data_IF_645177994414
#
_entry.id   IF_645177994414
#
_cell.length_a   1.000
_cell.length_b   1.000
_cell.length_c   1.000
_cell.angle_alpha   90.00
_cell.angle_beta   90.00
_cell.angle_gamma   90.00
#
_symmetry.space_group_name_H-M   'P 1'
#
loop_
_entity.id
_entity.type
_entity.pdbx_description
1 polymer ?
#
# COMPACT_ATOMS: atom_id res chain seq x y z
N UNK A 1 34.02 -23.18 26.84
CA UNK A 1 32.47 -23.80 25.74
C UNK A 1 31.62 -23.54 26.24
N UNK A 2 31.35 -24.45 27.26
CA UNK A 2 29.63 -24.44 27.46
C UNK A 2 29.19 -22.59 28.52
N UNK A 3 30.12 -21.83 28.89
CA UNK A 3 29.77 -20.71 29.58
C UNK A 3 30.01 -19.67 28.20
N UNK A 4 30.01 -19.25 27.43
CA UNK A 4 29.80 -18.43 25.96
C UNK A 4 28.19 -18.89 25.68
N UNK A 5 27.90 -19.98 25.46
CA UNK A 5 26.77 -20.79 24.56
C UNK A 5 25.56 -20.15 25.39
N UNK A 6 26.02 -20.53 26.97
CA UNK A 6 24.35 -20.26 27.84
C UNK A 6 24.41 -18.61 28.40
N UNK A 7 25.65 -17.81 28.17
CA UNK A 7 25.63 -16.83 28.02
C UNK A 7 24.26 -15.75 26.39
N UNK A 8 24.76 -16.34 25.29
CA UNK A 8 24.09 -16.13 24.26
C UNK A 8 22.52 -16.36 24.63
N UNK A 9 22.25 -17.77 25.26
CA UNK A 9 20.89 -18.29 25.52
C UNK A 9 20.41 -17.04 26.43
N UNK A 10 21.08 -16.63 27.60
CA UNK A 10 20.89 -15.65 28.62
C UNK A 10 20.33 -14.04 28.30
N UNK A 11 21.77 -14.43 26.88
CA UNK A 11 20.89 -12.45 26.63
C UNK A 11 19.95 -12.59 25.44
N UNK A 12 19.79 -13.57 25.05
CA UNK A 12 18.61 -13.84 23.72
C UNK A 12 17.07 -13.86 24.64
N UNK A 13 16.61 -14.69 25.77
CA UNK A 13 15.82 -14.75 27.19
C UNK A 13 15.60 -13.23 27.66
N UNK A 14 16.88 -11.99 27.88
CA UNK A 14 16.82 -10.91 28.30
C UNK A 14 16.17 -10.13 27.23
N UNK A 15 16.57 -10.24 26.11
CA UNK A 15 15.74 -9.73 24.93
C UNK A 15 14.25 -9.99 24.70
N UNK A 16 13.71 -11.39 24.73
CA UNK A 16 12.56 -11.91 24.53
C UNK A 16 11.57 -10.77 25.67
N UNK A 17 12.57 -10.90 27.53
CA UNK A 17 11.69 -10.30 27.92
C UNK A 17 11.41 -8.89 28.11
N UNK A 18 11.70 -8.33 26.64
CA UNK A 18 12.12 -6.82 26.73
C UNK A 18 13.08 -5.88 27.58
N UNK A 19 14.20 -6.76 28.24
CA UNK A 19 15.03 -6.06 29.17
C UNK A 19 16.06 -6.10 28.32
N UNK A 20 16.31 -4.94 27.59
CA UNK A 20 17.28 -4.71 26.54
C UNK A 20 18.35 -4.51 27.16
N UNK A 21 18.67 -3.04 28.36
CA UNK A 21 19.70 -3.01 29.14
C UNK A 21 21.01 -4.36 29.11
N UNK A 22 19.93 -5.25 29.84
CA UNK A 22 20.59 -6.35 29.92
C UNK A 22 20.54 -6.90 29.17
N UNK A 23 19.98 -7.38 28.37
CA UNK A 23 20.61 -8.26 27.14
C UNK A 23 21.80 -7.65 26.09
N UNK A 24 21.80 -5.93 26.30
CA UNK A 24 23.38 -5.48 25.67
C UNK A 24 24.55 -5.34 26.77
N UNK A 25 24.49 -5.65 27.69
CA UNK A 25 25.23 -6.23 28.71
C UNK A 25 25.73 -7.51 28.48
N UNK A 26 25.05 -8.60 28.64
CA UNK A 26 25.49 -9.59 28.44
C UNK A 26 26.00 -10.04 27.00
N UNK A 27 25.07 -9.65 26.05
CA UNK A 27 26.17 -9.78 24.53
C UNK A 27 27.36 -8.57 24.49
N UNK A 28 27.73 -7.67 25.20
CA UNK A 28 28.45 -7.26 25.14
C UNK A 28 29.67 -7.72 25.99
N UNK A 29 29.72 -8.61 26.84
CA UNK A 29 30.58 -9.40 27.33
C UNK A 29 30.62 -10.68 26.73
N UNK A 30 29.81 -11.43 25.92
CA UNK A 30 30.35 -12.36 25.00
C UNK A 30 31.10 -11.46 23.92
N UNK A 31 30.88 -10.32 23.20
CA UNK A 31 31.72 -9.92 22.37
C UNK A 31 33.37 -9.51 22.45
N UNK A 32 32.75 -8.96 24.19
CA UNK A 32 34.70 -9.35 24.47
C UNK A 32 35.51 -10.54 24.66
N UNK A 33 34.96 -11.69 25.14
CA UNK A 33 35.43 -12.79 24.76
C UNK A 33 35.28 -13.41 23.47
N UNK A 34 35.03 -13.59 22.44
CA UNK A 34 34.46 -13.82 21.31
C UNK A 34 33.87 -12.78 20.13
N UNK A 35 34.93 -11.43 19.89
CA UNK A 35 34.36 -10.37 18.85
C UNK A 35 33.72 -10.72 17.54
N UNK A 36 33.67 -12.01 16.92
CA UNK A 36 32.99 -11.98 15.95
C UNK A 36 31.73 -12.98 15.76
N UNK A 37 31.44 -13.40 17.31
CA UNK A 37 30.47 -14.01 17.55
C UNK A 37 28.77 -13.24 16.89
N UNK A 38 28.33 -14.04 15.97
CA UNK A 38 27.09 -13.40 14.90
C UNK A 38 26.00 -13.46 15.58
N UNK A 39 25.19 -14.11 16.41
CA UNK A 39 24.81 -13.97 17.27
C UNK A 39 24.46 -12.72 18.15
N UNK A 40 25.60 -12.77 18.66
CA UNK A 40 25.65 -11.57 19.87
C UNK A 40 25.74 -10.00 19.03
N UNK A 41 26.66 -9.92 17.81
CA UNK A 41 26.64 -8.94 17.01
C UNK A 41 24.99 -8.88 16.38
N UNK A 42 24.14 -9.75 16.27
CA UNK A 42 22.83 -9.21 15.55
C UNK A 42 21.73 -9.08 16.24
N UNK A 43 22.18 -9.11 17.39
CA UNK A 43 21.28 -8.62 19.08
C UNK A 43 21.64 -7.51 18.99
N UNK A 44 23.43 -7.29 18.82
CA UNK A 44 23.24 -5.86 19.58
C UNK A 44 23.10 -4.82 18.76
N UNK A 45 23.14 -5.31 17.34
CA UNK A 45 22.75 -4.34 16.15
C UNK A 45 20.70 -4.09 16.55
N UNK A 46 20.11 -5.42 16.52
CA UNK A 46 18.73 -5.42 16.73
C UNK A 46 18.22 -4.29 17.96
N UNK A 47 18.94 -4.26 19.27
CA UNK A 47 18.61 -3.73 20.13
C UNK A 47 18.95 -2.01 19.77
N UNK A 48 20.26 -1.81 19.39
CA UNK A 48 20.63 -0.09 18.79
C UNK A 48 19.62 0.10 18.60
N UNK A 49 19.13 -0.69 17.42
CA UNK A 49 17.83 0.38 16.64
C UNK A 49 16.63 0.03 17.36
N UNK A 50 16.39 -0.70 18.34
CA UNK A 50 14.89 -0.14 18.94
C UNK A 50 15.01 0.87 20.05
N UNK A 51 16.66 0.95 20.61
CA UNK A 51 16.72 2.09 21.31
C UNK A 51 17.04 3.88 20.02
N UNK A 52 17.39 3.07 19.30
CA UNK A 52 17.23 4.83 18.26
C UNK A 52 18.82 4.69 17.46
N UNK A 53 19.28 4.60 18.29
CA UNK A 53 21.49 3.94 17.92
C UNK A 53 21.55 3.25 16.54
N UNK A 54 20.81 4.37 15.44
CA UNK A 54 21.02 2.94 14.00
C UNK A 54 22.54 3.63 13.39
N UNK A 55 23.31 4.49 13.99
CA UNK A 55 24.99 4.57 13.30
C UNK A 55 25.07 2.99 14.02
N UNK A 56 25.48 2.36 15.34
CA UNK A 56 26.01 1.59 16.15
C UNK A 56 25.13 0.35 15.27
N UNK A 57 24.12 0.47 15.39
CA UNK A 57 23.22 -1.08 14.93
C UNK A 57 23.81 -1.48 13.39
N UNK A 58 24.15 -0.01 12.42
CA UNK A 58 24.62 -0.12 11.00
C UNK A 58 25.51 -1.19 11.06
N UNK A 59 26.67 -0.60 12.02
CA UNK A 59 28.45 -1.08 12.25
C UNK A 59 27.87 -2.60 12.74
N UNK A 60 27.51 -3.14 13.45
CA UNK A 60 26.83 -4.49 13.96
C UNK A 60 26.70 -5.31 12.41
N UNK A 61 25.97 -4.40 11.92
CA UNK A 61 25.40 -5.09 10.59
C UNK A 61 26.11 -5.72 9.87
N UNK A 62 26.97 -4.50 9.18
CA UNK A 62 28.15 -4.56 8.06
C UNK A 62 29.14 -5.50 8.48
N UNK A 63 29.38 -5.40 9.75
CA UNK A 63 30.22 -6.56 10.66
C UNK A 63 29.87 -8.35 10.30
N UNK A 64 28.99 -8.05 10.60
CA UNK A 64 28.24 -9.74 10.12
C UNK A 64 28.58 -9.49 8.81
N UNK A 65 28.32 -8.82 7.88
CA UNK A 65 28.18 -9.06 6.14
C UNK A 65 29.74 -9.01 5.79
N UNK A 66 30.65 -9.23 6.74
CA UNK A 66 32.00 -8.98 6.26
C UNK A 66 32.82 -10.58 6.77
N UNK A 67 31.85 -11.14 7.80
CA UNK A 67 31.90 -12.10 8.25
C UNK A 67 31.32 -13.66 7.55
N UNK A 68 29.81 -13.35 7.07
CA UNK A 68 29.25 -14.37 6.57
C UNK A 68 28.14 -13.67 5.53
N UNK A 69 27.87 -13.94 4.56
CA UNK A 69 26.98 -13.86 4.12
C UNK A 69 25.49 -13.90 4.80
N UNK A 70 24.97 -13.04 5.09
CA UNK A 70 23.89 -13.12 6.15
C UNK A 70 22.27 -12.20 5.83
N UNK A 71 21.39 -12.94 5.53
CA UNK A 71 20.23 -11.96 4.94
C UNK A 71 19.39 -11.31 5.28
N UNK A 72 19.59 -11.46 7.01
CA UNK A 72 18.58 -10.76 8.08
C UNK A 72 19.75 -9.42 7.66
N UNK A 73 21.28 -9.68 8.24
CA UNK A 73 21.63 -8.89 8.28
C UNK A 73 21.31 -7.69 7.02
N UNK A 74 21.22 -8.25 6.00
CA UNK A 74 21.46 -7.34 4.38
C UNK A 74 19.88 -6.93 4.56
N UNK A 75 18.85 -7.70 5.15
CA UNK A 75 17.48 -6.95 4.91
C UNK A 75 17.29 -5.49 6.34
N UNK A 76 18.11 -5.59 7.90
CA UNK A 76 18.56 -5.05 8.76
C UNK A 76 19.15 -3.79 7.85
N UNK A 77 20.28 -3.85 7.12
CA UNK A 77 20.84 -2.76 6.42
C UNK A 77 20.15 -2.12 5.44
N UNK A 78 19.40 -2.72 4.92
CA UNK A 78 18.55 -2.34 3.36
C UNK A 78 17.75 -1.18 4.32
N UNK A 79 16.96 -1.40 5.54
CA UNK A 79 15.74 -0.84 6.25
C UNK A 79 16.17 0.12 6.63
N UNK A 80 17.84 0.17 7.14
CA UNK A 80 18.91 1.60 7.68
C UNK A 80 19.23 2.92 6.23
N UNK A 81 19.53 2.26 5.72
CA UNK A 81 20.15 2.67 4.56
C UNK A 81 18.47 3.52 4.06
N UNK A 82 17.51 2.46 4.12
CA UNK A 82 16.16 3.53 3.35
C UNK A 82 15.66 4.58 4.38
N UNK A 83 16.13 4.71 5.91
CA UNK A 83 15.79 5.78 6.86
C UNK A 83 16.47 6.83 6.74
N UNK A 84 17.54 6.51 6.18
CA UNK A 84 18.92 7.49 5.68
C UNK A 84 18.71 8.18 4.13
N UNK A 85 17.89 7.80 3.96
CA UNK A 85 17.67 8.32 2.45
C UNK A 85 18.52 7.64 1.23
N UNK A 86 19.69 6.72 1.69
CA UNK A 86 20.29 6.03 0.69
C UNK A 86 20.22 4.96 0.07
N UNK A 87 18.77 5.50 -0.88
CA UNK A 87 17.97 4.41 -1.57
C UNK A 87 18.46 3.72 -2.58
N UNK A 88 19.52 3.60 -3.19
CA UNK A 88 20.53 3.12 -3.98
C UNK A 88 21.55 1.73 -3.18
N UNK A 89 21.81 2.28 -1.97
CA UNK A 89 22.63 1.03 -1.28
C UNK A 89 21.02 0.09 -0.49
N UNK A 90 20.04 1.05 -0.17
CA UNK A 90 18.37 -0.19 0.22
C UNK A 90 18.18 -0.60 -0.57
N UNK A 91 18.33 -0.29 -1.99
CA UNK A 91 17.73 -1.51 -3.23
C UNK A 91 18.84 -2.79 -2.99
N UNK A 92 20.17 -2.57 -3.55
CA UNK A 92 21.37 -3.55 -3.38
C UNK A 92 21.13 -4.18 -1.91
N UNK A 93 21.00 -3.59 -0.94
CA UNK A 93 21.08 -4.81 0.07
C UNK A 93 19.83 -5.18 0.29
N UNK A 94 18.48 -4.60 0.27
CA UNK A 94 17.22 -5.94 0.21
C UNK A 94 17.35 -6.79 -0.80
N UNK A 95 17.94 -6.35 -2.39
CA UNK A 95 18.23 -7.53 -3.43
C UNK A 95 19.05 -8.29 -2.99
N UNK A 96 20.02 -8.50 -2.14
CA UNK A 96 21.38 -9.48 -1.41
C UNK A 96 20.44 -10.06 -0.94
N UNK A 97 19.66 -9.23 0.72
CA UNK A 97 18.91 -10.40 1.09
C UNK A 97 18.37 -11.45 0.82
N UNK A 98 17.49 -10.91 -0.17
CA UNK A 98 16.05 -12.05 -1.21
C UNK A 98 17.36 -12.86 -1.73
N UNK A 99 18.65 -12.66 -2.51
CA UNK A 99 19.46 -13.80 -2.99
C UNK A 99 19.92 -14.74 -2.47
N UNK A 100 20.20 -13.99 -0.97
CA UNK A 100 20.67 -15.13 0.07
C UNK A 100 19.82 -16.31 0.57
N UNK A 101 18.43 -15.47 0.70
CA UNK A 101 17.63 -16.49 1.62
C UNK A 101 16.05 -15.97 0.89
N UNK A 102 15.83 -16.81 -0.16
CA UNK A 102 15.11 -16.26 -1.06
C UNK A 102 13.21 -16.92 -0.24
N UNK A 103 13.65 -17.22 0.69
CA UNK A 103 11.68 -17.08 1.85
C UNK A 103 11.70 -15.94 2.77
N UNK A 104 13.16 -15.06 2.33
CA UNK A 104 12.71 -13.67 2.71
C UNK A 104 11.57 -12.92 1.85
N UNK A 105 11.46 -13.25 0.38
CA UNK A 105 10.33 -12.57 -0.12
C UNK A 105 9.01 -12.51 0.42
N UNK A 106 8.48 -13.34 1.31
CA UNK A 106 7.44 -13.92 1.83
C UNK A 106 7.61 -14.06 3.52
N UNK A 107 8.19 -13.14 3.90
CA UNK A 107 8.40 -13.55 5.24
C UNK A 107 7.27 -13.63 6.16
N UNK A 108 6.35 -13.32 6.15
CA UNK A 108 4.91 -13.22 6.63
C UNK A 108 4.40 -15.12 6.68
N UNK A 109 4.19 -15.83 4.98
CA UNK A 109 3.65 -17.24 5.14
C UNK A 109 4.93 -17.99 4.69
N UNK A 110 5.92 -18.09 3.85
CA UNK A 110 7.19 -18.37 3.88
C UNK A 110 6.94 -19.02 2.41
N UNK A 111 5.70 -18.96 1.92
CA UNK A 111 5.32 -20.04 0.65
C UNK A 111 5.48 -19.73 -0.82
N UNK A 112 6.66 -18.30 -0.62
CA UNK A 112 6.06 -17.69 -2.00
C UNK A 112 7.63 -17.21 -2.19
N UNK A 113 8.90 -18.01 -3.00
CA UNK A 113 10.20 -17.12 -2.98
C UNK A 113 10.43 -16.36 -3.93
N UNK A 114 11.22 -15.82 -4.03
CA UNK A 114 11.77 -14.47 -4.16
C UNK A 114 11.79 -14.75 -5.83
N UNK A 115 11.67 -14.43 -6.68
CA UNK A 115 11.72 -14.64 -8.44
C UNK A 115 12.79 -13.39 -9.05
N UNK A 116 13.61 -13.40 -9.55
CA UNK A 116 14.50 -12.09 -9.74
C UNK A 116 13.78 -11.51 -11.49
N UNK A 117 12.67 -11.81 -11.89
CA UNK A 117 11.92 -11.92 -12.72
C UNK A 117 10.28 -11.92 -12.84
N UNK A 118 9.77 -10.73 -12.33
CA UNK A 118 8.69 -9.95 -11.99
C UNK A 118 7.67 -9.35 -13.26
N UNK A 119 6.14 -9.83 -13.39
CA UNK A 119 5.37 -8.96 -14.70
C UNK A 119 5.46 -7.63 -14.43
N UNK A 120 6.79 -6.73 -14.51
CA UNK A 120 6.53 -5.51 -14.18
C UNK A 120 7.85 -4.28 -15.61
N UNK A 121 6.75 -3.36 -15.21
CA UNK A 121 7.39 -2.47 -17.04
C UNK A 121 7.98 -0.87 -16.38
N UNK A 122 9.01 -0.37 -16.95
CA UNK A 122 9.80 0.52 -16.79
C UNK A 122 8.78 1.34 -17.28
N UNK A 123 8.17 2.53 -16.70
CA UNK A 123 6.43 3.69 -17.17
C UNK A 123 7.62 5.07 -17.15
N UNK A 124 7.39 5.84 -18.07
CA UNK A 124 7.55 7.54 -17.71
C UNK A 124 6.10 7.98 -16.99
N UNK A 125 6.76 9.16 -16.32
CA UNK A 125 5.78 9.66 -15.37
C UNK A 125 4.31 9.81 -16.26
N UNK A 126 3.01 9.03 -15.93
CA UNK A 126 1.98 8.99 -16.60
C UNK A 126 1.17 11.11 -16.67
N UNK A 127 1.25 11.46 -15.39
CA UNK A 127 0.84 12.94 -15.63
C UNK A 127 1.74 13.91 -16.21
N UNK A 128 3.09 13.98 -16.71
CA UNK A 128 3.45 15.06 -17.41
C UNK A 128 4.63 14.70 -18.64
N UNK A 129 4.83 12.97 -18.70
CA UNK A 129 5.46 12.27 -19.88
C UNK A 129 6.94 11.77 -19.57
N UNK A 130 7.29 12.61 -18.76
CA UNK A 130 8.59 12.66 -18.15
C UNK A 130 9.27 11.84 -17.68
N UNK A 131 10.76 11.19 -18.08
CA UNK A 131 11.25 9.77 -17.58
C UNK A 131 12.39 10.49 -16.64
N UNK A 132 12.20 11.83 -16.39
CA UNK A 132 13.15 12.48 -15.09
C UNK A 132 12.67 12.42 -14.00
N UNK A 133 13.56 11.47 -12.91
CA UNK A 133 12.42 11.47 -12.15
C UNK A 133 13.77 10.76 -10.65
N UNK A 134 13.30 10.86 -9.32
CA UNK A 134 14.47 10.59 -8.17
C UNK A 134 13.67 9.59 -7.94
N UNK A 135 14.68 8.48 -6.92
CA UNK A 135 14.34 7.67 -6.06
C UNK A 135 13.97 8.58 -5.02
N UNK A 136 12.42 8.03 -4.48
CA UNK A 136 11.97 8.29 -3.25
C UNK A 136 12.07 7.47 -2.20
N UNK A 137 11.95 6.12 -1.95
CA UNK A 137 11.50 4.65 -1.50
C UNK A 137 12.42 3.74 -2.07
N UNK A 138 12.64 2.73 -1.20
CA UNK A 138 12.94 1.40 -1.76
C UNK A 138 11.77 1.02 -0.82
N UNK A 139 10.41 -0.10 -1.03
CA UNK A 139 9.55 -0.49 -0.24
C UNK A 139 10.32 -2.56 -0.52
N UNK A 140 10.36 -2.77 0.82
CA UNK A 140 10.31 -4.25 0.97
C UNK A 140 8.85 -4.60 1.34
N UNK A 141 8.13 -5.25 0.57
CA UNK A 141 6.78 -5.64 0.69
C UNK A 141 7.10 -6.88 1.30
N UNK A 142 8.05 -7.50 1.75
CA UNK A 142 7.87 -8.96 2.29
C UNK A 142 7.09 -9.40 3.37
N UNK A 143 7.22 -8.53 4.28
CA UNK A 143 6.80 -8.07 5.50
C UNK A 143 5.45 -8.39 5.19
N UNK A 144 4.73 -8.30 4.02
CA UNK A 144 3.08 -8.01 3.77
C UNK A 144 2.19 -9.58 3.38
N UNK A 145 1.54 -10.03 4.19
CA UNK A 145 0.80 -10.96 4.30
C UNK A 145 0.03 -11.37 2.49
N UNK A 146 0.37 -10.36 2.52
CA UNK A 146 -0.69 -10.49 0.57
C UNK A 146 0.21 -10.49 -0.61
N UNK A 147 1.45 -10.42 -0.99
CA UNK A 147 2.55 -11.12 -1.82
C UNK A 147 1.83 -11.75 -2.77
N UNK A 148 1.61 -12.76 -2.41
CA UNK A 148 1.02 -14.12 -3.13
C UNK A 148 2.55 -14.42 -4.10
N UNK A 149 3.54 -13.93 -4.04
CA UNK A 149 4.82 -14.38 -5.27
C UNK A 149 4.33 -14.00 -6.79
N UNK A 150 3.83 -12.72 -6.51
CA UNK A 150 2.58 -11.97 -8.09
C UNK A 150 3.41 -11.09 -8.52
N UNK A 151 3.12 -9.88 -7.41
CA UNK A 151 4.01 -8.78 -7.31
C UNK A 151 5.45 -8.88 -6.43
N UNK A 152 6.41 -8.06 -7.42
CA UNK A 152 7.98 -7.77 -6.54
C UNK A 152 7.92 -7.22 -5.54
N UNK A 153 8.10 -8.35 -4.94
CA UNK A 153 8.56 -8.03 -2.74
C UNK A 153 9.34 -6.81 -3.36
N UNK A 154 10.01 -6.09 -4.03
CA UNK A 154 10.74 -4.82 -3.66
C UNK A 154 10.54 -4.03 -4.47
N UNK A 155 9.96 -3.33 -3.99
CA UNK A 155 9.66 -1.78 -4.67
C UNK A 155 10.23 -1.05 -4.86
N UNK A 156 10.95 -0.03 -6.10
CA UNK A 156 11.17 1.11 -6.28
C UNK A 156 10.50 2.19 -6.61
N UNK A 157 10.17 2.99 -5.32
CA UNK A 157 9.32 4.30 -5.44
C UNK A 157 9.92 5.88 -5.78
N UNK A 158 9.59 6.00 -7.34
CA UNK A 158 10.64 7.26 -7.57
C UNK A 158 9.11 8.57 -7.49
N UNK A 159 9.85 9.94 -7.54
CA UNK A 159 9.18 10.75 -7.96
C UNK A 159 9.54 11.88 -9.19
N UNK A 160 9.41 11.80 -9.78
CA UNK A 160 9.10 13.00 -11.19
C UNK A 160 9.37 14.32 -10.71
N UNK A 161 10.87 14.63 -11.10
CA UNK A 161 11.54 15.95 -11.18
C UNK A 161 10.59 17.31 -11.44
N UNK A 162 10.07 16.66 -12.37
CA UNK A 162 9.14 17.82 -13.08
C UNK A 162 7.92 18.82 -12.59
N UNK A 163 6.88 16.91 -11.99
CA UNK A 163 5.70 17.23 -11.27
C UNK A 163 5.04 16.66 -9.96
N UNK A 164 5.86 16.28 -9.80
CA UNK A 164 6.50 15.83 -8.31
C UNK A 164 5.61 14.44 -7.91
N UNK A 165 4.66 14.22 -9.40
CA UNK A 165 4.33 12.66 -9.10
C UNK A 165 4.74 11.43 -8.78
N UNK A 166 5.06 10.35 -7.39
CA UNK A 166 4.74 9.83 -7.01
C UNK A 166 4.70 8.23 -7.38
N UNK A 167 5.31 7.00 -8.18
CA UNK A 167 5.16 6.12 -8.91
C UNK A 167 5.94 5.14 -8.73
N UNK A 168 5.55 4.00 -8.79
CA UNK A 168 6.17 2.51 -8.82
C UNK A 168 6.96 2.29 -9.87
N UNK A 169 8.45 2.43 -9.95
CA UNK A 169 9.40 2.08 -11.24
C UNK A 169 10.43 0.93 -11.00
N UNK A 170 10.03 -0.16 -11.76
CA UNK A 170 9.40 -0.77 -12.14
C UNK A 170 7.89 -0.81 -12.01
N UNK A 171 6.95 -0.55 -12.90
CA UNK A 171 5.47 -0.53 -12.31
C UNK A 171 5.09 -1.87 -12.67
N UNK A 172 3.80 -2.73 -11.98
CA UNK A 172 3.59 -4.00 -12.20
C UNK A 172 2.37 -3.87 -12.95
N UNK A 173 2.90 -4.70 -14.00
CA UNK A 173 1.47 -4.57 -15.24
C UNK A 173 0.50 -4.62 -14.88
N UNK A 174 -0.64 -4.33 -15.58
CA UNK A 174 -2.62 -5.10 -15.31
C UNK A 174 -2.47 -7.08 -15.20
N UNK A 175 -1.54 -6.57 -15.71
CA UNK A 175 -1.71 -8.71 -15.70
C UNK A 175 -1.58 -9.27 -14.31
N UNK A 176 -0.27 -8.73 -13.63
CA UNK A 176 0.11 -8.91 -12.63
C UNK A 176 -0.79 -8.72 -11.55
N UNK A 177 -1.11 -7.09 -11.79
CA UNK A 177 -2.45 -6.53 -10.67
C UNK A 177 -3.64 -7.51 -10.53
N UNK A 178 -4.27 -7.79 -11.91
CA UNK A 178 -5.22 -8.75 -12.27
C UNK A 178 -5.37 -10.40 -11.37
N UNK A 179 -3.85 -10.85 -11.38
CA UNK A 179 -3.27 -12.24 -11.39
C UNK A 179 -3.89 -12.08 -9.36
N UNK A 180 -2.69 -10.69 -9.23
CA UNK A 180 -3.46 -10.65 -7.49
C UNK A 180 -4.73 -10.33 -7.05
N UNK A 181 -5.52 -10.01 -7.98
CA UNK A 181 -6.36 -9.94 -7.21
C UNK A 181 -7.49 -11.03 -7.45
N UNK A 182 -7.39 -11.38 -8.53
CA UNK A 182 -8.14 -13.57 -8.61
C UNK A 182 -7.30 -14.28 -7.27
N UNK A 183 -5.93 -14.22 -6.73
CA UNK A 183 -5.58 -14.93 -5.53
C UNK A 183 -6.27 -14.44 -4.64
N UNK A 184 -6.20 -12.74 -4.26
CA UNK A 184 -7.26 -12.88 -3.32
C UNK A 184 -8.65 -12.83 -3.31
N UNK A 185 -9.05 -13.07 -4.36
CA UNK A 185 -10.56 -13.55 -4.24
C UNK A 185 -10.50 -14.81 -4.16
N UNK A 186 -9.97 -15.86 -4.34
CA UNK A 186 -9.79 -17.38 -3.60
C UNK A 186 -9.33 -17.37 -2.54
N UNK A 187 -10.48 -17.55 -1.62
CA UNK A 187 -10.51 -18.72 -1.55
C UNK A 187 -11.91 -18.78 -0.73
N UNK A 188 -12.94 -19.97 -1.60
CA UNK A 188 -14.35 -20.31 -1.17
C UNK A 188 -14.41 -21.21 0.23
N UNK A 189 -13.03 -21.43 0.96
CA UNK A 189 -13.05 -22.15 2.21
C UNK A 189 -12.53 -20.83 2.99
N UNK A 190 -11.83 -20.02 3.79
CA UNK A 190 -11.89 -19.01 4.36
C UNK A 190 -12.56 -17.81 4.87
N UNK A 191 -13.66 -18.42 5.92
CA UNK A 191 -14.50 -17.17 6.12
C UNK A 191 -13.71 -16.25 7.28
N UNK A 192 -12.69 -16.03 7.06
CA UNK A 192 -11.88 -15.04 7.53
C UNK A 192 -12.39 -13.80 6.91
N UNK A 193 -11.69 -13.61 5.98
CA UNK A 193 -11.92 -11.91 4.93
C UNK A 193 -13.46 -12.08 5.11
N UNK A 194 -14.16 -12.71 4.94
CA UNK A 194 -15.80 -12.19 4.95
C UNK A 194 -16.46 -12.15 6.44
N UNK A 195 -15.49 -13.02 7.53
CA UNK A 195 -15.75 -12.08 9.03
C UNK A 195 -14.91 -10.89 9.59
N UNK A 196 -14.68 -10.43 8.46
CA UNK A 196 -14.16 -9.10 8.86
C UNK A 196 -14.89 -7.80 8.43
N UNK A 197 -15.87 -8.25 7.28
CA UNK A 197 -16.47 -7.24 6.28
C UNK A 197 -17.67 -7.28 7.11
N UNK A 198 -17.87 -8.75 7.92
CA UNK A 198 -19.24 -8.90 8.12
C UNK A 198 -19.42 -8.28 9.45
N UNK A 199 -18.08 -8.56 10.21
CA UNK A 199 -18.61 -7.48 11.48
C UNK A 199 -19.04 -6.08 11.92
N UNK A 200 -20.32 -6.09 12.90
CA UNK A 200 -20.82 -5.00 13.40
C UNK A 200 -20.04 -3.42 13.07
N UNK A 201 -18.79 -3.60 14.01
CA UNK A 201 -17.84 -2.49 14.12
C UNK A 201 -17.31 -2.11 12.55
N UNK A 202 -16.80 -2.94 12.04
CA UNK A 202 -16.42 -2.59 10.69
C UNK A 202 -17.56 -1.97 9.57
N UNK A 203 -18.97 -2.99 9.89
CA UNK A 203 -19.37 -2.20 8.90
C UNK A 203 -20.17 -0.68 9.48
N UNK A 204 -20.60 -0.93 10.31
CA UNK A 204 -20.91 0.62 11.02
C UNK A 204 -19.99 1.75 10.70
N UNK A 205 -18.90 1.28 10.78
CA UNK A 205 -17.45 2.48 10.56
C UNK A 205 -17.70 2.55 9.10
N UNK A 206 -18.07 1.74 8.13
CA UNK A 206 -18.10 1.67 7.01
C UNK A 206 -19.33 2.79 6.35
N UNK A 207 -20.35 2.38 7.07
CA UNK A 207 -21.91 3.06 6.76
C UNK A 207 -21.40 4.36 7.42
N UNK A 208 -21.22 4.99 8.24
CA UNK A 208 -20.78 6.46 8.47
C UNK A 208 -19.94 6.81 7.63
N UNK A 209 -18.81 6.50 7.40
CA UNK A 209 -18.28 6.94 6.06
C UNK A 209 -18.96 7.29 4.85
N UNK A 210 -19.39 6.27 4.25
CA UNK A 210 -20.41 5.82 3.26
C UNK A 210 -21.11 7.33 3.51
N UNK A 211 -22.53 7.35 4.58
CA UNK A 211 -23.32 8.77 4.69
C UNK A 211 -22.72 9.93 4.88
N UNK A 212 -21.61 10.60 5.41
CA UNK A 212 -20.79 11.37 5.13
C UNK A 212 -20.32 11.74 3.86
N UNK A 213 -20.29 10.97 2.56
CA UNK A 213 -19.44 11.13 1.80
C UNK A 213 -20.27 11.22 0.74
N UNK A 214 -21.79 10.76 1.04
CA UNK A 214 -23.18 10.81 0.76
C UNK A 214 -23.80 12.47 0.70
N UNK A 215 -23.24 12.49 1.65
CA UNK A 215 -23.76 13.88 1.91
C UNK A 215 -23.19 15.20 1.80
N UNK A 216 -21.49 14.88 1.39
CA UNK A 216 -21.00 16.48 1.06
C UNK A 216 -21.01 15.63 -1.15
N UNK A 217 -21.46 14.84 -1.53
CA UNK A 217 -22.24 14.29 -2.64
C UNK A 217 -23.18 15.02 -3.40
N UNK A 218 -24.42 14.90 -2.14
CA UNK A 218 -25.44 15.86 -2.35
C UNK A 218 -25.19 17.23 -2.23
N UNK A 219 -24.74 17.94 -1.45
CA UNK A 219 -24.28 19.41 -0.99
C UNK A 219 -23.83 19.88 -2.61
N UNK A 220 -23.41 19.12 -3.58
CA UNK A 220 -23.18 19.83 -4.91
C UNK A 220 -23.40 19.35 -6.17
N UNK A 221 -24.49 18.08 -5.99
CA UNK A 221 -25.65 17.99 -7.26
C UNK A 221 -26.94 17.61 -6.48
N UNK A 222 -27.30 17.78 -5.74
CA UNK A 222 -28.38 17.15 -5.08
C UNK A 222 -28.56 15.73 -4.86
N UNK A 223 -29.75 15.38 -5.30
CA UNK A 223 -29.95 13.63 -5.69
C UNK A 223 -30.08 13.14 -7.37
N UNK A 224 -29.60 12.11 -7.47
CA UNK A 224 -30.36 11.72 -8.80
C UNK A 224 -29.28 10.20 -9.29
N UNK A 225 -28.69 10.03 -9.87
CA UNK A 225 -28.32 8.77 -10.64
C UNK A 225 -26.59 8.69 -10.22
N UNK A 226 -26.18 7.87 -9.22
CA UNK A 226 -24.83 7.62 -8.55
C UNK A 226 -24.24 6.14 -9.81
N UNK A 227 -23.10 6.33 -9.68
CA UNK A 227 -21.95 5.34 -10.26
C UNK A 227 -21.07 5.08 -9.21
N UNK A 228 -20.65 3.86 -8.90
CA UNK A 228 -19.87 3.76 -7.84
C UNK A 228 -18.97 2.66 -9.02
N UNK A 229 -17.48 2.90 -8.59
CA UNK A 229 -16.34 2.35 -9.51
C UNK A 229 -15.50 1.69 -8.14
N UNK A 230 -15.57 0.20 -8.25
CA UNK A 230 -14.60 -0.43 -7.33
C UNK A 230 -15.87 -0.67 -6.01
N UNK A 231 -17.02 -1.30 -6.58
CA UNK A 231 -18.21 -0.78 -5.47
C UNK A 231 -18.26 -2.44 -4.36
N UNK A 232 -17.04 -3.16 -4.40
CA UNK A 232 -16.28 -4.15 -3.62
C UNK A 232 -18.04 -4.92 -3.28
N UNK A 233 -17.97 -5.14 -1.15
CA UNK A 233 -19.96 -5.82 -1.12
C UNK A 233 -20.49 -4.93 -1.10
N UNK A 234 -20.77 -3.51 -2.01
CA UNK A 234 -21.71 -2.75 -2.12
C UNK A 234 -22.12 -1.87 -0.59
N UNK A 235 -21.45 -1.26 0.29
CA UNK A 235 -21.55 -0.62 1.53
C UNK A 235 -21.95 0.63 1.11
N UNK A 236 -21.41 1.39 -0.16
CA UNK A 236 -21.51 2.67 -0.37
C UNK A 236 -23.02 2.79 -1.33
N UNK A 237 -23.10 1.67 -1.62
CA UNK A 237 -24.35 1.80 -3.05
C UNK A 237 -25.68 1.64 -1.73
N UNK A 238 -25.47 0.23 -0.95
CA UNK A 238 -26.53 0.31 -0.01
C UNK A 238 -27.14 1.64 0.59
N UNK A 239 -25.76 2.60 1.35
CA UNK A 239 -26.35 3.57 1.92
C UNK A 239 -26.76 4.42 1.24
N UNK A 240 -26.19 5.00 -0.09
CA UNK A 240 -26.77 5.75 -1.27
C UNK A 240 -27.98 5.33 -1.50
N UNK A 241 -28.97 4.61 -1.99
CA UNK A 241 -30.37 3.78 -2.13
C UNK A 241 -31.08 4.05 -1.16
N UNK A 242 -30.37 3.63 0.53
CA UNK A 242 -31.35 3.99 1.74
C UNK A 242 -31.79 5.73 2.28
N UNK A 243 -31.32 6.30 1.20
CA UNK A 243 -31.27 7.89 1.25
C UNK A 243 -31.81 8.26 -0.09
N UNK A 244 -32.47 7.32 -0.80
CA UNK A 244 -33.03 7.84 -2.52
C UNK A 244 -32.45 8.10 -3.45
N UNK A 245 -30.87 7.96 -3.31
CA UNK A 245 -30.15 7.92 -4.72
C UNK A 245 -30.57 6.23 -5.63
N UNK A 246 -30.72 7.27 -7.19
CA UNK A 246 -30.55 5.83 -7.99
C UNK A 246 -29.44 5.17 -8.17
N UNK A 247 -28.90 4.31 -7.54
CA UNK A 247 -27.53 4.00 -7.24
C UNK A 247 -26.88 2.76 -8.14
N UNK A 248 -25.63 2.64 -8.87
CA UNK A 248 -25.63 1.10 -9.56
C UNK A 248 -23.81 1.27 -9.31
N UNK A 249 -23.60 0.41 -9.65
CA UNK A 249 -21.90 0.25 -9.43
C UNK A 249 -21.25 -0.94 -10.38
N UNK A 250 -20.18 -0.75 -10.61
CA UNK A 250 -19.12 -1.96 -10.96
C UNK A 250 -18.30 -2.59 -9.93
N UNK A 251 -17.83 -3.74 -9.89
CA UNK A 251 -16.84 -4.39 -9.32
C UNK A 251 -16.06 -5.49 -10.04
N UNK A 252 -14.50 -5.44 -10.26
CA UNK A 252 -13.99 -6.41 -10.61
C UNK A 252 -13.93 -7.94 -10.08
N UNK A 253 -14.02 -7.74 -8.86
CA UNK A 253 -14.20 -8.80 -7.98
C UNK A 253 -15.18 -9.85 -8.19
N UNK A 254 -15.49 -10.88 -8.91
CA UNK A 254 -16.71 -11.83 -8.35
C UNK A 254 -16.91 -12.26 -6.88
N UNK A 255 -16.10 -12.92 -6.44
CA UNK A 255 -16.31 -12.80 -4.76
C UNK A 255 -16.98 -11.71 -3.80
N UNK A 256 -16.85 -10.34 -4.53
CA UNK A 256 -17.09 -9.14 -3.76
C UNK A 256 -18.82 -8.98 -4.30
N UNK A 257 -18.95 -9.37 -5.56
CA UNK A 257 -20.21 -8.93 -6.30
C UNK A 257 -21.19 -10.60 -5.53
N UNK A 258 -20.68 -11.50 -5.38
CA UNK A 258 -21.08 -12.73 -4.67
C UNK A 258 -22.12 -12.63 -3.28
N UNK A 259 -20.79 -12.15 -2.60
CA UNK A 259 -21.11 -10.94 -1.52
C UNK A 259 -22.36 -10.39 -1.19
N UNK A 260 -22.01 -8.99 -2.24
CA UNK A 260 -23.36 -7.80 -1.92
C UNK A 260 -24.44 -8.18 -2.31
N UNK A 261 -24.88 -9.65 -3.47
CA UNK A 261 -26.15 -9.94 -3.70
C UNK A 261 -26.85 -10.95 -2.76
N UNK A 262 -26.09 -11.32 -2.17
CA UNK A 262 -26.39 -12.13 -0.56
C UNK A 262 -26.81 -10.46 0.36
N UNK A 263 -26.76 -9.64 0.34
CA UNK A 263 -26.57 -8.85 1.35
C UNK A 263 -28.24 -7.56 0.04
N UNK A 264 -28.72 -8.59 -0.83
CA UNK A 264 -29.81 -7.80 -1.96
C UNK A 264 -29.25 -6.94 -2.39
N UNK A 265 -27.80 -6.31 -2.60
CA UNK A 265 -27.28 -5.24 -3.61
C UNK A 265 -27.16 -5.72 -4.44
N UNK A 266 -27.17 -5.61 -5.93
CA UNK A 266 -26.81 -5.99 -7.31
C UNK A 266 -25.61 -4.70 -7.94
N UNK A 267 -24.63 -5.42 -8.45
CA UNK A 267 -23.48 -5.17 -8.73
C UNK A 267 -22.98 -5.70 -9.85
N UNK A 268 -22.96 -4.47 -11.12
CA UNK A 268 -21.93 -5.67 -12.67
C UNK A 268 -20.69 -5.59 -11.93
N UNK A 269 -20.51 -7.12 -12.50
CA UNK A 269 -18.93 -8.03 -12.14
C UNK A 269 -18.55 -7.41 -13.48
N UNK A 270 -17.59 -6.58 -13.61
CA UNK A 270 -16.73 -6.63 -14.42
C UNK A 270 -15.25 -5.59 -14.46
N UNK A 271 -14.88 -5.64 -15.38
CA UNK A 271 -13.83 -4.16 -15.55
C UNK A 271 -14.15 -3.36 -16.16
N UNK A 272 -14.12 -1.97 -15.25
CA UNK A 272 -14.42 -1.01 -15.75
C UNK A 272 -14.24 -0.20 -16.93
N UNK A 273 -12.68 -0.07 -17.17
CA UNK A 273 -12.58 -0.04 -19.10
C UNK A 273 -13.21 -0.26 -19.82
N UNK A 274 -13.39 -1.77 -19.51
CA UNK A 274 -13.81 -2.95 -21.04
C UNK A 274 -14.77 -2.99 -20.75
N UNK A 275 -15.95 -2.75 -20.11
CA UNK A 275 -17.50 -2.60 -20.01
C UNK A 275 -18.21 -1.46 -20.57
N UNK A 276 -19.51 -1.48 -21.17
CA UNK A 276 -20.50 -0.41 -21.76
C UNK A 276 -21.17 -0.25 -20.63
N UNK A 277 -20.85 1.41 -20.37
CA UNK A 277 -21.49 1.78 -19.10
C UNK A 277 -22.71 3.01 -19.35
N UNK A 278 -22.74 3.31 -20.61
CA UNK A 278 -23.70 4.35 -21.11
C UNK A 278 -22.86 6.02 -20.75
N UNK A 279 -23.11 6.84 -21.51
CA UNK A 279 -22.63 8.31 -21.56
C UNK A 279 -23.50 9.15 -20.77
N UNK A 280 -23.43 10.37 -20.18
CA UNK A 280 -24.19 11.55 -20.20
C UNK A 280 -24.97 11.08 -19.31
N UNK A 281 -25.32 9.72 -18.22
CA UNK A 281 -26.54 9.93 -17.62
C UNK A 281 -26.37 10.03 -15.96
N UNK A 282 -25.43 9.93 -15.55
CA UNK A 282 -24.90 10.59 -14.41
C UNK A 282 -24.59 11.39 -13.60
N UNK A 283 -25.17 11.88 -12.39
CA UNK A 283 -25.49 12.69 -11.25
C UNK A 283 -24.10 12.93 -10.48
N UNK A 284 -23.84 11.51 -10.28
CA UNK A 284 -22.15 11.56 -9.18
C UNK A 284 -21.96 10.14 -9.64
N UNK A 285 -20.27 10.70 -9.69
CA UNK A 285 -19.85 9.25 -9.67
C UNK A 285 -18.56 8.84 -8.46
N UNK A 286 -18.51 7.83 -8.04
CA UNK A 286 -17.86 7.50 -6.63
C UNK A 286 -16.57 6.73 -7.15
N UNK A 287 -15.70 6.59 -6.71
CA UNK A 287 -14.71 5.65 -7.01
C UNK A 287 -13.69 5.66 -5.49
N UNK A 288 -13.57 4.97 -4.36
CA UNK A 288 -13.16 4.52 -3.28
C UNK A 288 -11.88 3.86 -3.10
N UNK A 289 -10.62 3.86 -2.85
CA UNK A 289 -9.49 3.46 -2.70
C UNK A 289 -9.38 2.76 -3.81
N UNK A 290 -9.54 3.12 -5.42
CA UNK A 290 -9.33 2.59 -6.43
C UNK A 290 -8.25 3.11 -7.39
N UNK A 291 -8.05 4.73 -7.73
CA UNK A 291 -7.15 5.34 -8.34
C UNK A 291 -5.74 5.14 -8.25
N UNK A 292 -5.30 4.53 -6.74
CA UNK A 292 -3.86 3.85 -6.85
C UNK A 292 -3.44 3.23 -7.46
N UNK A 293 -4.29 2.10 -7.63
CA UNK A 293 -4.36 0.35 -8.07
C UNK A 293 -4.26 0.64 -9.13
N UNK A 294 -4.98 1.43 -9.86
CA UNK A 294 -4.95 1.31 -11.71
C UNK A 294 -3.79 1.75 -12.42
N UNK A 295 -3.54 1.01 -13.62
CA UNK A 295 -2.36 1.40 -14.00
C UNK A 295 -2.77 2.65 -14.93
N UNK A 296 -3.94 2.92 -15.61
CA UNK A 296 -4.10 4.33 -16.40
C UNK A 296 -4.81 4.72 -15.78
N UNK A 297 -5.22 5.67 -14.27
CA UNK A 297 -6.02 6.27 -13.67
C UNK A 297 -6.60 7.75 -14.75
N UNK A 298 -5.64 8.27 -15.56
CA UNK A 298 -6.17 8.82 -16.69
C UNK A 298 -7.10 8.32 -17.36
N UNK A 299 -6.82 7.33 -17.64
CA UNK A 299 -8.31 6.42 -18.88
C UNK A 299 -9.27 6.26 -17.50
N UNK A 300 -9.13 5.93 -16.35
CA UNK A 300 -10.34 5.69 -15.47
C UNK A 300 -11.42 6.97 -15.18
N UNK A 301 -10.42 8.56 -15.15
CA UNK A 301 -11.31 9.51 -15.15
C UNK A 301 -11.47 10.21 -16.29
N UNK A 302 -11.04 9.86 -17.14
CA UNK A 302 -11.52 10.18 -18.50
C UNK A 302 -13.20 9.69 -18.73
N UNK A 303 -13.21 8.19 -18.60
CA UNK A 303 -14.30 7.14 -18.56
C UNK A 303 -15.66 7.59 -17.85
N UNK A 304 -15.10 8.00 -16.38
CA UNK A 304 -15.91 8.53 -15.53
C UNK A 304 -16.50 9.86 -16.17
N UNK A 305 -15.71 10.85 -16.76
CA UNK A 305 -16.00 11.76 -17.21
C UNK A 305 -17.29 11.87 -18.31
N UNK A 306 -16.86 10.98 -19.00
CA UNK A 306 -17.60 10.74 -20.17
C UNK A 306 -19.51 10.26 -19.79
N UNK A 307 -19.08 9.24 -18.54
CA UNK A 307 -20.48 8.96 -18.48
C UNK A 307 -21.31 9.83 -17.24
N UNK A 308 -20.73 11.27 -17.01
CA UNK A 308 -21.30 12.31 -16.09
C UNK A 308 -21.73 12.62 -16.65
N UNK A 309 -23.40 13.64 -16.82
CA UNK A 309 -23.60 14.86 -16.57
C UNK A 309 -23.02 16.22 -17.21
N UNK A 310 -23.64 17.07 -17.99
CA UNK A 310 -22.58 18.37 -17.31
C UNK A 310 -22.60 19.02 -16.12
N UNK A 311 -21.47 19.25 -15.73
CA UNK A 311 -21.77 19.89 -14.39
C UNK A 311 -21.71 18.65 -13.42
N UNK A 312 -21.67 17.49 -13.60
CA UNK A 312 -21.65 16.11 -12.51
C UNK A 312 -20.49 16.14 -11.84
N UNK A 313 -20.74 15.42 -10.49
CA UNK A 313 -19.95 15.47 -9.49
C UNK A 313 -18.95 13.62 -9.81
N UNK A 314 -17.57 13.82 -10.00
CA UNK A 314 -16.95 12.75 -9.41
C UNK A 314 -15.90 12.91 -7.77
N UNK A 315 -16.91 12.02 -7.15
CA UNK A 315 -15.69 11.92 -5.81
C UNK A 315 -14.70 10.64 -5.87
N UNK A 316 -14.01 10.47 -5.12
CA UNK A 316 -12.86 9.72 -5.08
C UNK A 316 -11.96 10.25 -3.68
N UNK A 317 -11.44 9.06 -3.54
CA UNK A 317 -10.36 8.38 -2.13
C UNK A 317 -9.53 8.06 -2.88
N UNK A 318 -7.96 8.38 -1.82
CA UNK A 318 -6.68 7.61 -2.10
C UNK A 318 -5.90 7.55 -1.27
N UNK A 319 -4.36 7.16 -0.71
CA UNK A 319 -3.54 7.60 -0.49
C UNK A 319 -3.04 9.01 -0.06
N UNK A 320 -2.29 10.12 0.96
CA UNK A 320 -2.43 10.86 0.49
C UNK A 320 -0.34 10.66 1.24
N UNK A 321 0.29 10.97 0.18
CA UNK A 321 1.82 10.70 1.55
C UNK A 321 2.37 11.72 1.70
N UNK A 322 1.13 13.30 1.71
CA UNK A 322 1.56 14.03 2.30
C UNK A 322 0.87 14.65 3.53
N UNK A 323 0.00 13.72 3.86
CA UNK A 323 -1.30 13.64 4.73
C UNK A 323 -0.37 14.27 6.59
N UNK A 324 -1.17 14.76 7.57
CA UNK A 324 -0.48 14.65 8.73
C UNK A 324 -0.08 13.02 9.11
N UNK A 325 -1.07 12.20 9.78
CA UNK A 325 -0.44 10.97 9.78
C UNK A 325 0.97 10.66 9.17
N UNK A 326 0.85 10.76 7.59
CA UNK A 326 2.20 10.30 6.90
C UNK A 326 3.36 11.02 7.34
N UNK A 327 3.33 12.54 7.96
CA UNK A 327 4.45 13.19 8.38
C UNK A 327 4.83 12.82 9.82
N UNK A 328 4.21 12.39 10.52
CA UNK A 328 4.31 11.75 12.25
C UNK A 328 5.20 10.18 11.97
N UNK A 329 4.32 9.50 10.88
CA UNK A 329 5.02 7.96 10.80
C UNK A 329 6.39 7.88 9.65
N UNK A 330 6.68 9.24 9.06
CA UNK A 330 7.51 9.37 8.18
C UNK A 330 7.66 8.32 7.04
N UNK A 331 8.99 7.80 7.49
CA UNK A 331 9.24 6.69 6.88
C UNK A 331 8.66 5.36 7.18
N UNK A 332 8.20 5.37 8.32
CA UNK A 332 6.97 3.86 8.77
C UNK A 332 5.93 3.88 8.10
N UNK A 333 5.84 4.66 7.26
CA UNK A 333 4.26 4.03 6.63
C UNK A 333 3.98 3.29 5.68
N UNK A 334 3.39 2.55 6.34
CA UNK A 334 3.21 0.58 5.67
C UNK A 334 2.89 1.05 4.41
N UNK A 335 1.84 1.81 3.74
CA UNK A 335 1.58 1.84 2.55
C UNK A 335 2.90 1.40 1.33
N UNK A 336 3.75 2.28 1.80
CA UNK A 336 5.03 2.58 1.27
C UNK A 336 5.32 0.56 0.72
N UNK A 337 5.30 -0.54 1.66
CA UNK A 337 5.02 -1.83 1.24
C UNK A 337 3.55 -2.26 1.05
N UNK A 338 2.78 -1.60 0.48
CA UNK A 338 1.46 -2.09 -0.01
C UNK A 338 1.74 -2.65 -1.70
N UNK A 339 1.56 -3.84 -1.84
CA UNK A 339 1.95 -4.74 -3.25
C UNK A 339 0.96 -4.36 -4.42
N UNK A 340 -0.17 -4.14 -3.71
CA UNK A 340 -0.92 -3.39 -5.04
C UNK A 340 -1.09 -2.06 -5.55
N UNK A 341 -0.75 -0.96 -5.02
CA UNK A 341 -0.55 0.45 -5.16
C UNK A 341 0.74 0.47 -6.07
N UNK A 342 0.33 1.04 -7.54
CA UNK A 342 1.01 1.49 -8.14
C UNK A 342 1.60 3.15 -8.22
N UNK A 343 0.56 3.74 -7.69
CA UNK A 343 0.80 5.39 -7.41
C UNK A 343 0.36 6.26 -6.13
N UNK A 344 1.13 7.31 -5.96
CA UNK A 344 0.78 8.01 -4.91
C UNK A 344 0.59 9.89 -5.48
N UNK A 345 -0.89 9.60 -4.78
CA UNK A 345 -1.27 11.11 -5.05
C UNK A 345 -1.28 12.10 -3.93
N UNK A 346 -0.44 13.33 -4.36
CA UNK A 346 -0.03 14.58 -3.66
C UNK A 346 -1.47 15.26 -3.38
N UNK A 347 -1.85 16.21 -3.34
CA UNK A 347 -3.14 17.44 -3.99
C UNK A 347 -2.82 17.97 -4.51
N UNK A 348 -1.57 18.52 -5.29
CA UNK A 348 -1.07 19.16 -5.86
C UNK A 348 -1.01 18.26 -7.09
N UNK A 349 -0.54 16.78 -7.78
CA UNK A 349 -0.69 16.05 -8.29
C UNK A 349 -2.23 15.68 -8.59
N UNK A 350 -2.67 15.31 -7.72
CA UNK A 350 -4.77 14.53 -7.85
C UNK A 350 -5.35 16.13 -8.63
N UNK A 351 -5.18 17.18 -8.39
CA UNK A 351 -5.58 19.01 -8.83
C UNK A 351 -5.16 18.56 -10.48
N UNK A 352 -3.99 18.26 -10.57
CA UNK A 352 -3.14 18.29 -12.17
C UNK A 352 -4.08 17.14 -12.64
N UNK A 353 -4.40 16.08 -12.30
CA UNK A 353 -4.97 14.89 -12.71
C UNK A 353 -6.71 15.39 -13.15
N UNK A 354 -7.41 15.74 -11.91
CA UNK A 354 -8.38 16.23 -12.39
C UNK A 354 -8.53 17.11 -13.45
N UNK A 355 -7.96 18.41 -13.67
CA UNK A 355 -7.56 19.06 -14.87
C UNK A 355 -7.74 18.66 -16.19
N UNK A 356 -6.39 17.36 -16.25
CA UNK A 356 -6.04 17.00 -17.56
C UNK A 356 -7.05 15.81 -17.84
N UNK A 357 -8.03 15.56 -17.28
CA UNK A 357 -9.33 14.82 -17.30
C UNK A 357 -10.63 15.27 -16.92
N UNK A 358 -10.75 17.10 -17.38
CA UNK A 358 -11.85 17.73 -17.66
C UNK A 358 -12.91 17.47 -16.19
N UNK A 359 -12.01 17.95 -15.46
CA UNK A 359 -12.96 18.28 -14.01
C UNK A 359 -12.21 19.70 -13.44
N UNK A 360 -12.85 20.54 -12.84
CA UNK A 360 -12.75 21.24 -11.70
C UNK A 360 -12.33 21.01 -10.02
N UNK A 361 -11.70 20.95 -9.88
CA UNK A 361 -11.04 20.67 -7.89
C UNK A 361 -12.35 21.24 -7.17
N UNK A 362 -13.33 20.83 -6.41
CA UNK A 362 -13.94 21.38 -5.77
C UNK A 362 -13.82 21.36 -4.14
N UNK A 363 -12.96 20.41 -3.97
CA UNK A 363 -12.82 20.30 -2.18
C UNK A 363 -12.11 19.22 -2.07
N UNK A 364 -10.84 19.42 -1.44
CA UNK A 364 -10.08 17.51 -0.45
C UNK A 364 -10.40 17.68 0.86
N UNK A 365 -10.98 16.87 1.34
CA UNK A 365 -11.01 16.58 3.16
C UNK A 365 -9.73 15.42 3.40
N UNK A 366 -9.80 15.46 4.61
CA UNK A 366 -8.71 14.36 5.22
C UNK A 366 -10.08 13.06 5.00
N UNK A 367 -9.83 11.42 4.53
CA UNK A 367 -10.99 10.80 4.70
C UNK A 367 -10.90 10.21 6.36
N UNK A 368 -12.13 10.70 6.09
CA UNK A 368 -12.98 9.64 7.74
C UNK A 368 -12.77 7.91 7.52
N UNK A 369 -12.54 7.53 6.57
CA UNK A 369 -12.12 6.01 6.35
C UNK A 369 -10.78 5.88 7.16
N UNK A 370 -9.43 6.53 6.91
CA UNK A 370 -8.01 6.30 7.09
C UNK A 370 -7.56 7.67 7.62
N UNK A 371 -6.61 7.97 8.66
CA UNK A 371 -6.12 9.02 8.73
C UNK A 371 -5.03 9.64 7.95
N UNK A 372 -4.76 8.57 6.81
CA UNK A 372 -3.64 8.91 6.08
C UNK A 372 -3.69 8.95 4.64
N UNK A 373 -5.22 8.77 3.79
CA UNK A 373 -6.07 8.99 2.79
C UNK A 373 -6.85 10.39 2.95
N UNK A 374 -6.91 10.89 1.63
CA UNK A 374 -7.60 12.22 1.06
C UNK A 374 -9.16 11.78 0.30
N UNK A 375 -9.81 12.59 0.94
CA UNK A 375 -11.14 12.08 0.14
C UNK A 375 -11.05 13.39 -1.09
N UNK A 376 -11.55 13.35 -2.32
CA UNK A 376 -11.56 14.56 -3.30
C UNK A 376 -12.60 14.44 -4.58
N UNK A 377 -12.94 15.95 -4.23
CA UNK A 377 -14.11 15.94 -5.11
C UNK A 377 -14.16 17.27 -6.16
N UNK A 378 -15.23 16.08 -7.52
CA UNK A 378 -14.77 17.42 -8.60
C UNK A 378 -15.81 17.69 -9.29
N UNK A 379 -15.86 18.05 -10.36
CA UNK A 379 -17.20 18.86 -11.04
C UNK A 379 -16.59 18.97 -12.70
N UNK A 380 -17.30 17.88 -13.14
CA UNK A 380 -17.05 18.17 -15.02
C UNK A 380 -17.03 19.61 -15.50
N UNK A 381 -16.07 19.92 -16.63
CA UNK A 381 -16.24 21.32 -17.11
C UNK A 381 -16.42 21.31 -18.29
#
# INVERSE_FOLDING_TARGET
MNDLKDMIKQGSALFKEGKLDRAEKVFADVLSREPDEIHALKYMGIINLKLGDKVSAKDYFLRITTLKDDADAYYLLGEIYNENNEFEKALAFHKKALLTDSLKADISSKKFPFKDNYDETVINCMLCGSDNYKTAWVGNQSSMALNYGVINPLRTWVKCSECGFIFANPCPTEKALNLWWHHYSVPKKDMRSWKYFSSEAVITKNIEVAASRIKTIQKYCGRGKLFEIGASVGIFLATAIEVGWDAAGIELMENAVEAAKSFGIEILCGDFLKSDLGKGDFDAIAMWEVVEHTIDPKAFLLKANDMLKSGGIIALSTPNPESAFVRFKGKAWDLWKEPTHAHYFTPVTMKRLFLETGFELLEYTQSPSHPWCMDVYGRKI
#
